data_IF_951168171529
#
_entry.id   IF_951168171529
#
_cell.length_a   1.000
_cell.length_b   1.000
_cell.length_c   1.000
_cell.angle_alpha   90.00
_cell.angle_beta   90.00
_cell.angle_gamma   90.00
#
_symmetry.space_group_name_H-M   'P 1'
#
loop_
_entity.id
_entity.type
_entity.pdbx_description
1 polymer ?
#
# COMPACT_ATOMS: atom_id res chain seq x y z
N UNK A 1 4.97 -8.43 -7.81
CA UNK A 1 4.81 -10.39 -7.33
C UNK A 1 3.38 -10.00 -6.38
N UNK A 2 2.53 -9.90 -6.15
CA UNK A 2 0.92 -10.28 -6.21
C UNK A 2 0.30 -10.28 -7.34
N UNK A 3 0.38 -9.53 -8.03
CA UNK A 3 0.07 -9.93 -9.66
C UNK A 3 0.25 -10.43 -10.04
N UNK A 4 1.24 -11.29 -10.52
CA UNK A 4 1.87 -12.87 -10.63
C UNK A 4 1.48 -13.57 -10.16
N UNK A 5 1.05 -13.42 -8.94
CA UNK A 5 0.49 -14.41 -8.05
C UNK A 5 -1.06 -15.10 -8.35
N UNK A 6 -1.67 -14.03 -8.71
CA UNK A 6 -2.95 -13.80 -8.90
C UNK A 6 -3.54 -14.48 -10.50
N UNK A 7 -2.35 -14.00 -11.26
CA UNK A 7 -2.09 -14.58 -12.86
C UNK A 7 -2.25 -15.95 -12.81
N UNK A 8 -0.68 -16.47 -12.35
CA UNK A 8 -0.80 -17.82 -11.88
C UNK A 8 -1.81 -18.81 -11.08
N UNK A 9 -2.55 -17.89 -10.45
CA UNK A 9 -4.02 -18.75 -9.85
C UNK A 9 -4.96 -18.76 -10.70
N UNK A 10 -4.78 -17.67 -11.87
CA UNK A 10 -6.24 -17.60 -12.61
C UNK A 10 -7.13 -16.36 -13.05
N UNK A 11 -6.86 -15.76 -12.26
CA UNK A 11 -7.19 -14.30 -12.22
C UNK A 11 -6.53 -13.45 -13.95
N UNK A 12 -7.05 -13.23 -14.53
CA UNK A 12 -6.37 -12.48 -15.51
C UNK A 12 -6.11 -11.12 -15.35
N UNK A 13 -6.91 -10.33 -14.90
CA UNK A 13 -6.60 -9.15 -14.68
C UNK A 13 -7.08 -8.58 -13.70
N UNK A 14 -6.19 -8.97 -12.20
CA UNK A 14 -6.11 -9.07 -10.96
C UNK A 14 -6.57 -7.47 -10.43
N UNK A 15 -7.66 -7.14 -9.62
CA UNK A 15 -7.41 -5.85 -8.92
C UNK A 15 -6.52 -5.70 -7.74
N UNK A 16 -5.88 -4.38 -7.84
CA UNK A 16 -4.81 -4.32 -6.70
C UNK A 16 -5.83 -3.13 -5.48
N UNK A 17 -6.01 -3.25 -4.26
CA UNK A 17 -6.11 -1.92 -3.33
C UNK A 17 -4.62 -2.25 -2.55
N UNK A 18 -4.37 -1.34 -1.57
CA UNK A 18 -3.43 -1.20 -0.63
C UNK A 18 -4.03 -0.71 0.48
N UNK A 19 -4.35 -1.76 1.98
CA UNK A 19 -4.35 -1.57 3.18
C UNK A 19 -3.95 0.20 3.22
N UNK A 20 -5.06 0.63 3.94
CA UNK A 20 -5.25 1.88 4.09
C UNK A 20 -4.15 1.70 5.90
N UNK A 21 -3.03 2.20 6.15
CA UNK A 21 -1.90 1.92 6.84
C UNK A 21 -1.33 2.91 6.56
N UNK A 22 0.17 3.13 7.30
CA UNK A 22 1.56 3.36 7.19
C UNK A 22 1.73 3.58 6.26
N UNK A 23 2.37 4.70 5.08
CA UNK A 23 3.05 4.60 4.02
C UNK A 23 2.16 4.36 2.88
N UNK A 24 0.75 3.60 2.89
CA UNK A 24 0.04 3.26 2.08
C UNK A 24 -0.54 4.48 0.79
N UNK A 25 -0.82 5.90 1.42
CA UNK A 25 -0.86 6.79 0.59
C UNK A 25 0.50 6.85 -0.88
N UNK A 26 1.78 7.12 -0.15
CA UNK A 26 2.77 7.37 -0.54
C UNK A 26 2.86 5.96 -1.68
N UNK A 27 2.74 4.82 -0.76
CA UNK A 27 2.69 3.51 -1.72
C UNK A 27 1.53 3.64 -2.95
N UNK A 28 0.35 4.35 -2.83
CA UNK A 28 -0.35 4.37 -3.97
C UNK A 28 -0.08 5.43 -5.01
N UNK A 29 0.47 6.38 -5.14
CA UNK A 29 1.38 7.45 -5.49
C UNK A 29 2.15 6.73 -6.34
N UNK A 30 2.94 6.10 -5.51
CA UNK A 30 4.10 5.15 -6.81
C UNK A 30 3.83 4.36 -7.39
N UNK A 31 2.49 3.42 -7.28
CA UNK A 31 1.68 2.71 -8.15
C UNK A 31 0.94 3.27 -9.47
N UNK A 32 0.43 4.46 -8.83
CA UNK A 32 0.10 5.49 -10.20
C UNK A 32 0.75 5.85 -10.63
N UNK A 33 2.02 6.47 -10.39
CA UNK A 33 2.99 7.23 -11.50
C UNK A 33 3.58 5.72 -11.93
N UNK A 34 3.48 4.56 -11.48
CA UNK A 34 3.97 3.32 -12.30
C UNK A 34 3.27 3.02 -13.63
N UNK A 35 1.70 3.35 -13.04
CA UNK A 35 0.79 3.14 -14.38
C UNK A 35 0.62 3.99 -14.93
N UNK A 36 0.60 5.34 -14.99
CA UNK A 36 0.82 6.42 -15.59
C UNK A 36 2.05 6.14 -16.88
N UNK A 37 3.09 5.64 -16.44
CA UNK A 37 4.56 5.21 -17.35
C UNK A 37 4.66 3.75 -18.16
N UNK A 38 3.04 3.18 -17.83
CA UNK A 38 2.76 2.35 -18.75
C UNK A 38 2.60 0.88 -18.28
N UNK A 39 3.13 0.49 -17.07
CA UNK A 39 2.76 -0.84 -16.64
C UNK A 39 1.26 -1.04 -16.34
N UNK A 40 0.55 -1.85 -16.30
CA UNK A 40 -0.82 -2.03 -16.31
C UNK A 40 -0.99 -2.54 -15.15
N UNK A 41 -2.04 -1.37 -14.04
CA UNK A 41 -2.66 -1.90 -12.86
C UNK A 41 -3.67 -1.64 -12.76
N UNK A 42 -4.51 -2.73 -12.73
CA UNK A 42 -6.05 -2.54 -12.39
C UNK A 42 -5.97 -2.41 -11.09
N UNK A 43 -6.59 -0.87 -10.73
CA UNK A 43 -6.74 -0.37 -9.29
C UNK A 43 -8.18 -1.00 -8.83
N UNK A 44 -8.49 -1.80 -8.07
CA UNK A 44 -9.74 -2.34 -7.59
C UNK A 44 -10.38 -0.81 -6.82
N UNK A 45 -11.54 -0.67 -6.43
CA UNK A 45 -12.15 0.02 -5.69
C UNK A 45 -12.41 -0.22 -3.68
N UNK A 46 -12.57 0.22 -2.97
CA UNK A 46 -13.02 0.29 -1.70
C UNK A 46 -14.73 0.33 -1.77
N UNK A 47 -15.29 -0.07 -0.96
CA UNK A 47 -16.45 -0.14 -0.88
C UNK A 47 -17.38 1.22 -0.33
N UNK A 48 -16.54 1.89 -0.11
CA UNK A 48 -17.00 3.35 0.70
C UNK A 48 -17.51 4.14 -0.76
N UNK A 49 -18.62 5.41 -0.37
CA UNK A 49 -19.20 5.57 -1.29
C UNK A 49 -18.18 6.78 -2.41
N UNK A 50 -16.68 6.84 -1.80
CA UNK A 50 -15.81 7.96 -2.60
C UNK A 50 -14.99 6.38 -3.29
N UNK A 51 -15.08 5.37 -2.88
CA UNK A 51 -14.51 4.09 -3.59
C UNK A 51 -12.90 4.90 -3.53
N UNK A 52 -12.09 4.32 -4.43
CA UNK A 52 -10.45 4.13 -4.61
C UNK A 52 -9.74 3.02 -4.39
N UNK A 53 -8.52 3.01 -4.42
CA UNK A 53 -7.70 1.70 -3.99
C UNK A 53 -7.39 1.80 -2.69
N UNK A 54 -7.57 2.67 -1.93
CA UNK A 54 -7.24 1.95 -0.15
C UNK A 54 -8.51 1.81 0.27
N UNK A 55 -7.99 0.48 0.66
CA UNK A 55 -8.55 -0.71 1.63
C UNK A 55 -8.77 0.06 3.37
N UNK A 56 -9.97 -0.50 3.82
CA UNK A 56 -9.69 -0.80 4.99
C UNK A 56 -10.31 -1.90 5.45
N UNK A 57 -10.79 -2.52 7.07
CA UNK A 57 -10.75 -3.37 7.14
C UNK A 57 -12.01 -4.51 6.54
N UNK A 58 -12.96 -3.46 6.54
CA UNK A 58 -14.75 -4.00 6.35
C UNK A 58 -14.54 -4.44 4.56
N UNK A 59 -13.24 -3.76 3.64
CA UNK A 59 -12.76 -4.13 2.29
C UNK A 59 -12.07 -5.68 2.27
N UNK A 60 -11.10 -5.76 3.41
CA UNK A 60 -10.64 -7.34 3.59
C UNK A 60 -11.71 -8.39 4.09
N UNK A 61 -12.85 -8.08 4.40
CA UNK A 61 -14.18 -8.85 5.05
C UNK A 61 -14.68 -9.47 3.84
N UNK A 62 -14.99 -7.90 2.74
CA UNK A 62 -15.41 -8.27 1.80
C UNK A 62 -15.01 -8.70 0.61
N UNK A 63 -13.93 -8.87 0.71
CA UNK A 63 -12.89 -9.17 -0.18
C UNK A 63 -12.95 -8.67 -1.60
N UNK A 64 -12.47 -7.35 -1.24
CA UNK A 64 -13.07 -6.05 -2.14
C UNK A 64 -12.38 -6.22 -3.54
N UNK A 65 -10.86 -7.10 -3.19
CA UNK A 65 -9.84 -6.99 -4.21
C UNK A 65 -9.18 -8.62 -4.23
N UNK A 66 -8.75 -8.76 -5.69
CA UNK A 66 -7.54 -9.72 -5.86
C UNK A 66 -6.49 -10.06 -4.98
N UNK A 67 -6.10 -8.73 -4.92
CA UNK A 67 -4.50 -8.65 -4.46
C UNK A 67 -4.73 -7.10 -3.18
N UNK A 68 -4.62 -7.25 -1.85
CA UNK A 68 -3.93 -6.58 -0.98
C UNK A 68 -2.37 -6.27 -0.80
N UNK A 69 -2.13 -4.66 -0.65
CA UNK A 69 -0.95 -4.86 -0.43
C UNK A 69 -1.01 -4.01 1.16
N UNK A 70 0.28 -4.36 1.68
CA UNK A 70 0.61 -4.38 3.12
C UNK A 70 1.64 -4.58 3.45
N UNK A 71 2.53 -3.77 4.57
CA UNK A 71 3.94 -4.55 4.90
C UNK A 71 3.69 -5.64 5.42
N UNK A 72 5.04 -6.38 5.83
CA UNK A 72 5.03 -7.52 6.22
C UNK A 72 4.39 -8.20 7.51
N UNK A 73 4.37 -7.01 8.64
CA UNK A 73 4.15 -7.47 9.84
C UNK A 73 2.60 -8.05 9.91
N UNK A 74 1.92 -6.64 9.67
CA UNK A 74 0.58 -6.39 9.07
C UNK A 74 -0.14 -7.90 8.65
N UNK A 75 0.63 -8.27 7.14
CA UNK A 75 0.46 -9.49 6.55
C UNK A 75 0.83 -10.12 7.91
N UNK A 76 1.54 -10.79 8.04
CA UNK A 76 1.23 -11.84 8.84
C UNK A 76 0.20 -11.68 10.11
N UNK A 77 -0.33 -10.58 10.90
CA UNK A 77 -1.40 -10.52 11.82
C UNK A 77 -2.75 -11.04 11.21
N UNK A 78 -3.03 -10.27 9.81
CA UNK A 78 -3.93 -10.56 9.07
C UNK A 78 -4.35 -12.37 8.45
N UNK A 79 -3.16 -12.66 8.62
CA UNK A 79 -3.06 -14.25 7.89
C UNK A 79 -3.82 -15.27 9.35
N UNK A 80 -2.90 -14.97 10.25
CA UNK A 80 -2.87 -15.52 11.65
C UNK A 80 -4.89 -14.99 11.86
N UNK A 81 -5.24 -13.96 12.20
CA UNK A 81 -6.05 -13.50 12.63
C UNK A 81 -7.39 -14.30 11.91
N UNK A 82 -7.32 -14.34 10.15
CA UNK A 82 -8.46 -14.98 9.40
C UNK A 82 -8.74 -16.54 9.87
N UNK A 83 -7.17 -17.31 10.21
CA UNK A 83 -7.63 -18.40 9.77
C UNK A 83 -7.66 -18.83 11.30
N UNK A 84 -7.30 -18.39 12.49
CA UNK A 84 -7.57 -18.40 13.98
C UNK A 84 -8.00 -17.84 14.54
N UNK A 85 -9.42 -17.15 13.98
CA UNK A 85 -10.06 -16.52 14.82
C UNK A 85 -10.89 -17.11 16.29
N UNK A 86 -11.78 -17.98 15.11
CA UNK A 86 -12.49 -19.46 15.91
C UNK A 86 -12.12 -20.23 16.89
N UNK A 87 -10.61 -20.24 17.05
CA UNK A 87 -10.04 -20.95 17.88
C UNK A 87 -9.00 -20.54 18.60
N UNK A 88 -9.29 -19.28 19.04
CA UNK A 88 -8.34 -19.02 20.44
C UNK A 88 -7.21 -18.43 19.76
N UNK A 89 -7.01 -18.39 18.62
CA UNK A 89 -5.67 -17.94 18.10
C UNK A 89 -4.34 -19.10 17.88
N UNK A 90 -4.50 -20.61 18.84
CA UNK A 90 -3.58 -21.63 18.86
C UNK A 90 -3.47 -22.46 18.06
N UNK A 91 -4.47 -22.60 16.89
CA UNK A 91 -4.78 -23.13 15.74
C UNK A 91 -5.53 -22.49 14.38
N UNK A 92 -5.08 -22.54 13.15
CA UNK A 92 -5.51 -22.19 12.17
C UNK A 92 -6.32 -22.83 11.24
N UNK A 93 -7.82 -22.54 11.78
CA UNK A 93 -8.56 -23.40 10.85
C UNK A 93 -9.72 -23.84 9.67
N UNK A 94 -9.22 -22.24 9.07
CA UNK A 94 -10.03 -21.69 8.08
C UNK A 94 -9.04 -21.31 7.26
N UNK A 95 -9.80 -21.07 5.93
CA UNK A 95 -9.36 -20.18 4.88
C UNK A 95 -8.34 -20.87 3.96
N UNK A 96 -7.29 -20.25 3.59
CA UNK A 96 -5.85 -20.31 2.46
C UNK A 96 -4.42 -20.41 3.36
N UNK A 97 -4.61 -19.55 4.26
CA UNK A 97 -3.30 -19.47 5.11
C UNK A 97 -2.32 -18.50 4.19
N UNK A 98 -1.24 -19.48 3.72
CA UNK A 98 0.00 -19.22 2.88
C UNK A 98 -0.52 -19.24 1.56
N UNK A 99 0.55 -18.25 1.10
CA UNK A 99 0.17 -18.67 -0.58
C UNK A 99 1.91 -18.86 -0.97
N UNK A 100 2.03 -19.52 -2.41
CA UNK A 100 3.55 -19.39 -2.93
C UNK A 100 4.11 -17.86 -2.39
N UNK A 101 5.78 -18.16 -2.30
CA UNK A 101 6.72 -17.32 -1.90
C UNK A 101 7.58 -17.22 -3.18
N UNK A 102 7.71 -16.09 -3.79
CA UNK A 102 8.00 -15.64 -5.30
C UNK A 102 8.84 -14.36 -4.74
N UNK A 103 9.98 -14.64 -5.93
CA UNK A 103 10.74 -13.39 -5.68
C UNK A 103 11.54 -13.14 -7.18
N UNK A 104 12.36 -12.01 -7.36
CA UNK A 104 13.39 -12.02 -8.40
C UNK A 104 14.34 -12.77 -8.49
N UNK A 105 14.63 -13.32 -9.69
CA UNK A 105 15.39 -14.62 -9.88
C UNK A 105 15.39 -15.88 -8.91
N UNK A 106 14.05 -15.89 -8.70
CA UNK A 106 14.18 -17.10 -8.10
C UNK A 106 13.29 -18.54 -9.26
N UNK A 107 13.92 -19.41 -9.24
CA UNK A 107 13.39 -20.39 -10.31
C UNK A 107 12.55 -21.40 -9.77
N UNK A 108 12.54 -21.11 -7.96
CA UNK A 108 11.83 -22.16 -7.12
C UNK A 108 10.61 -21.15 -6.66
N UNK A 109 9.35 -22.37 -6.27
CA UNK A 109 8.51 -21.73 -5.39
C UNK A 109 8.71 -22.21 -4.45
N UNK A 110 8.99 -21.40 -3.07
CA UNK A 110 9.24 -21.32 -1.66
C UNK A 110 7.85 -21.66 -1.11
N UNK A 111 6.62 -23.18 -0.42
CA UNK A 111 5.68 -23.07 0.23
C UNK A 111 6.08 -22.66 1.96
N UNK A 112 5.44 -21.86 2.40
CA UNK A 112 6.06 -21.59 4.34
C UNK A 112 5.03 -21.51 5.22
N UNK A 113 4.94 -23.00 5.61
CA UNK A 113 3.61 -22.89 6.25
C UNK A 113 3.79 -22.90 7.76
N UNK A 114 2.83 -22.32 8.37
CA UNK A 114 3.04 -22.42 10.00
C UNK A 114 2.72 -24.02 10.80
N UNK A 115 3.35 -23.89 11.30
CA UNK A 115 3.28 -25.49 12.43
C UNK A 115 1.74 -25.02 13.16
N UNK A 116 1.46 -24.04 13.63
CA UNK A 116 -0.07 -24.06 13.84
C UNK A 116 -1.20 -24.19 12.76
N UNK A 117 -0.94 -24.52 11.76
CA UNK A 117 -1.99 -24.95 10.40
C UNK A 117 -2.62 -26.00 10.45
N UNK A 118 -3.53 -25.97 10.51
CA UNK A 118 -4.62 -27.74 10.54
C UNK A 118 -4.66 -27.79 9.31
N UNK A 119 -5.23 -29.04 9.04
CA UNK A 119 -5.44 -30.02 7.76
C UNK A 119 -5.39 -28.83 6.92
N UNK A 120 -6.64 -28.21 6.92
CA UNK A 120 -7.90 -27.76 6.04
C UNK A 120 -6.85 -26.57 5.23
N UNK A 121 -6.17 -26.05 6.26
CA UNK A 121 -5.62 -24.49 5.66
C UNK A 121 -4.02 -25.15 5.10
N UNK A 122 -3.38 -25.99 5.65
CA UNK A 122 -2.25 -26.49 5.00
C UNK A 122 -2.75 -26.93 3.22
N UNK A 123 -3.86 -28.11 3.48
CA UNK A 123 -4.56 -28.31 1.97
C UNK A 123 -5.27 -27.04 1.15
N UNK A 124 -5.62 -25.95 1.45
CA UNK A 124 -6.02 -24.95 0.78
C UNK A 124 -4.52 -24.30 0.31
N UNK A 125 -3.07 -24.21 1.11
CA UNK A 125 -2.10 -23.39 0.48
C UNK A 125 -1.12 -24.30 0.06
N UNK A 126 -1.24 -25.54 -0.25
CA UNK A 126 -0.68 -26.62 -1.19
C UNK A 126 -1.62 -26.41 -2.95
N UNK A 127 -2.73 -26.45 -2.42
CA UNK A 127 -3.54 -26.48 -3.97
C UNK A 127 -3.33 -25.19 -4.42
N UNK A 128 -3.25 -24.01 -3.81
CA UNK A 128 -2.85 -22.66 -4.09
C UNK A 128 -1.03 -22.83 -5.24
N UNK A 129 -0.42 -23.60 -4.21
CA UNK A 129 0.98 -23.72 -4.68
C UNK A 129 1.10 -24.43 -5.98
N UNK A 130 0.24 -25.36 -6.03
CA UNK A 130 0.51 -26.63 -6.92
C UNK A 130 -0.38 -25.47 -8.45
N UNK A 131 -1.37 -24.90 -8.44
CA UNK A 131 -1.83 -23.90 -9.39
C UNK A 131 -0.97 -23.00 -9.83
N UNK A 132 -0.20 -22.37 -8.82
CA UNK A 132 1.17 -21.57 -9.65
C UNK A 132 2.30 -22.35 -9.61
N UNK A 133 2.62 -23.27 -9.66
CA UNK A 133 3.88 -24.08 -10.19
C UNK A 133 3.07 -24.55 -11.32
N UNK A 134 1.98 -24.88 -11.89
CA UNK A 134 1.17 -25.43 -13.17
C UNK A 134 1.63 -23.99 -14.30
N UNK A 135 1.15 -23.00 -14.26
CA UNK A 135 1.38 -21.96 -14.39
C UNK A 135 2.77 -21.06 -14.22
N UNK A 136 3.92 -21.87 -13.92
CA UNK A 136 5.24 -20.79 -14.28
C UNK A 136 5.06 -19.97 -13.54
N UNK A 137 4.77 -19.79 -12.00
CA UNK A 137 5.16 -18.47 -11.57
C UNK A 137 6.00 -17.56 -11.27
N UNK A 138 7.56 -18.26 -11.56
CA UNK A 138 8.41 -17.74 -11.81
C UNK A 138 8.73 -16.97 -12.92
N UNK A 139 8.46 -17.81 -14.09
CA UNK A 139 8.25 -17.01 -15.34
C UNK A 139 7.16 -15.44 -15.29
N UNK A 140 6.19 -15.77 -14.60
CA UNK A 140 5.29 -14.89 -14.89
C UNK A 140 5.87 -13.66 -14.02
N UNK A 141 6.35 -13.74 -12.78
CA UNK A 141 7.30 -12.78 -12.13
C UNK A 141 8.28 -12.28 -12.89
N UNK A 142 8.92 -13.18 -13.89
CA UNK A 142 9.86 -11.76 -14.27
C UNK A 142 9.39 -11.73 -15.48
N UNK A 143 8.41 -12.19 -15.81
CA UNK A 143 7.30 -10.96 -17.02
C UNK A 143 7.12 -9.83 -16.51
N UNK A 144 6.21 -9.40 -15.47
CA UNK A 144 5.82 -8.75 -14.63
C UNK A 144 6.62 -7.55 -14.38
N UNK A 145 8.14 -8.13 -13.68
CA UNK A 145 9.35 -7.09 -13.20
C UNK A 145 9.65 -6.65 -14.56
N UNK A 146 10.01 -7.11 -15.82
CA UNK A 146 10.12 -6.92 -17.18
C UNK A 146 9.50 -5.53 -17.42
N UNK A 147 8.04 -5.57 -17.38
CA UNK A 147 7.23 -4.63 -17.74
C UNK A 147 7.17 -3.43 -16.57
N UNK A 148 7.25 -3.45 -15.16
CA UNK A 148 7.44 -2.59 -14.40
C UNK A 148 8.71 -1.89 -14.50
N UNK A 149 9.55 -2.69 -14.77
CA UNK A 149 11.15 -1.66 -15.04
C UNK A 149 11.07 -1.09 -16.13
N UNK A 150 10.48 -1.25 -16.92
CA UNK A 150 9.89 -0.74 -18.82
C UNK A 150 9.41 0.66 -18.54
N UNK A 151 8.47 0.87 -17.16
CA UNK A 151 7.34 1.86 -16.76
C UNK A 151 8.31 2.71 -15.58
N UNK A 152 9.92 2.44 -15.52
CA UNK A 152 10.23 2.83 -14.23
C UNK A 152 10.40 2.81 -12.85
N UNK A 153 10.14 1.29 -12.63
CA UNK A 153 9.97 0.52 -11.63
C UNK A 153 11.55 1.19 -10.82
N UNK A 154 12.45 1.04 -10.95
CA UNK A 154 13.24 1.35 -10.51
C UNK A 154 13.77 2.61 -10.09
N UNK A 155 13.74 3.46 -10.50
CA UNK A 155 14.21 4.83 -10.64
C UNK A 155 12.23 5.58 -9.55
N UNK A 156 11.49 4.81 -9.10
CA UNK A 156 10.55 5.47 -8.59
C UNK A 156 11.28 4.39 -7.23
N UNK A 157 11.17 3.17 -6.70
CA UNK A 157 11.85 2.72 -5.76
C UNK A 157 13.12 3.75 -4.77
N UNK A 158 13.62 4.25 -5.80
CA UNK A 158 14.75 4.67 -5.63
C UNK A 158 14.59 6.57 -5.04
N UNK A 159 13.31 7.04 -5.60
CA UNK A 159 12.67 8.21 -5.07
C UNK A 159 12.05 7.82 -3.87
N UNK A 160 11.77 6.29 -2.94
CA UNK A 160 10.92 6.49 -1.70
C UNK A 160 12.14 5.94 -1.05
N UNK A 161 13.37 6.33 -1.49
CA UNK A 161 14.16 5.78 0.28
C UNK A 161 14.18 7.02 0.74
N UNK A 162 14.40 6.98 1.88
CA UNK A 162 14.42 8.13 3.11
C UNK A 162 15.32 9.00 3.07
N UNK A 163 15.57 10.29 2.18
CA UNK A 163 15.91 11.24 2.21
C UNK A 163 16.55 11.25 3.82
N UNK A 164 17.62 11.66 3.53
CA UNK A 164 18.05 12.47 5.05
C UNK A 164 17.61 14.00 5.50
N UNK A 165 16.92 13.94 6.48
CA UNK A 165 15.92 14.98 7.01
C UNK A 165 17.08 16.04 7.54
N UNK A 166 17.64 17.13 6.88
CA UNK A 166 17.89 18.09 7.53
C UNK A 166 17.52 18.79 8.24
N UNK A 167 18.34 18.84 9.45
CA UNK A 167 18.30 18.97 10.95
C UNK A 167 16.67 19.97 11.30
N UNK A 168 16.76 19.70 12.15
CA UNK A 168 15.67 20.20 13.09
C UNK A 168 15.60 21.82 13.71
N UNK A 169 15.81 22.40 12.58
CA UNK A 169 15.64 24.03 12.88
C UNK A 169 14.53 24.19 13.41
N UNK A 170 14.52 25.17 14.49
CA UNK A 170 13.14 26.09 14.88
C UNK A 170 12.56 26.84 13.70
N UNK A 171 11.31 26.19 13.53
CA UNK A 171 10.28 26.60 12.28
C UNK A 171 9.58 27.20 13.13
N UNK A 172 9.19 28.39 13.35
CA UNK A 172 8.05 29.24 13.69
C UNK A 172 6.84 29.37 12.72
N UNK A 173 5.95 28.61 13.95
CA UNK A 173 4.62 28.77 12.91
C UNK A 173 3.87 30.15 12.62
N UNK A 174 3.64 30.74 11.07
CA UNK A 174 2.99 31.73 10.70
C UNK A 174 1.91 32.38 11.64
N UNK A 175 1.29 33.28 11.82
CA UNK A 175 0.23 33.99 12.19
C UNK A 175 -1.18 32.87 12.27
N UNK A 176 -1.61 32.38 13.15
CA UNK A 176 -2.68 31.59 12.78
C UNK A 176 -4.06 32.31 11.97
N UNK A 177 -4.47 31.54 10.87
CA UNK A 177 -5.84 32.08 10.11
C UNK A 177 -6.90 30.58 9.96
N UNK A 178 -7.64 31.21 9.69
CA UNK A 178 -9.18 30.22 9.61
C UNK A 178 -8.38 29.54 8.43
N UNK A 179 -8.59 27.92 8.86
CA UNK A 179 -8.25 26.78 8.18
C UNK A 179 -9.32 26.20 7.72
N UNK A 180 -10.15 26.55 6.25
CA UNK A 180 -11.53 25.98 5.60
C UNK A 180 -11.35 25.05 4.63
N UNK A 181 -10.10 24.54 4.24
CA UNK A 181 -9.64 23.49 3.51
C UNK A 181 -9.26 22.86 3.93
N UNK A 182 -8.93 21.31 3.12
CA UNK A 182 -8.22 20.08 3.65
C UNK A 182 -7.56 19.58 2.02
N UNK A 183 -5.87 19.32 2.80
CA UNK A 183 -5.17 18.47 1.63
C UNK A 183 -5.37 17.45 2.02
N UNK A 184 -5.73 16.36 1.40
CA UNK A 184 -5.58 15.17 1.44
C UNK A 184 -3.96 14.59 0.84
N UNK A 185 -3.87 13.22 0.91
CA UNK A 185 -2.27 12.85 0.32
C UNK A 185 -1.55 12.38 1.25
N UNK A 186 -1.28 13.15 2.29
CA UNK A 186 -0.07 13.38 3.21
C UNK A 186 -0.10 12.04 4.43
N UNK A 187 1.29 11.16 4.28
CA UNK A 187 1.42 10.49 5.27
C UNK A 187 1.66 10.77 6.87
N UNK A 188 0.94 9.80 7.53
CA UNK A 188 1.01 10.21 9.49
C UNK A 188 2.48 10.63 10.01
N UNK A 189 3.31 9.74 9.16
CA UNK A 189 4.94 10.42 9.62
C UNK A 189 5.45 11.66 9.14
N UNK A 190 4.98 11.99 7.79
CA UNK A 190 5.46 12.88 7.01
C UNK A 190 4.71 14.14 7.47
N UNK A 191 3.06 13.86 8.07
CA UNK A 191 2.25 14.95 8.27
C UNK A 191 3.00 16.85 8.71
N UNK A 192 3.63 16.04 10.48
CA UNK A 192 4.44 16.77 10.84
C UNK A 192 5.21 17.88 10.19
N UNK A 193 6.16 17.02 9.53
CA UNK A 193 7.60 17.59 8.82
C UNK A 193 6.89 18.39 7.10
N UNK A 194 5.54 17.88 6.49
CA UNK A 194 4.90 18.40 5.89
C UNK A 194 4.53 19.98 6.32
N UNK A 195 3.75 19.96 7.24
CA UNK A 195 3.15 21.42 7.97
C UNK A 195 4.20 22.22 8.09
N UNK A 196 5.55 21.41 8.66
CA UNK A 196 6.93 22.39 8.81
C UNK A 196 7.34 23.13 7.58
N UNK A 197 7.31 22.26 6.33
CA UNK A 197 7.64 22.95 5.16
C UNK A 197 6.88 23.74 4.80
N UNK A 198 5.70 24.08 5.40
CA UNK A 198 4.55 24.88 4.75
C UNK A 198 4.61 26.47 5.48
N UNK A 199 5.07 26.07 6.96
CA UNK A 199 5.92 26.86 7.79
C UNK A 199 6.84 27.95 7.21
N UNK A 200 7.68 27.03 6.74
CA UNK A 200 9.00 27.52 5.91
C UNK A 200 8.41 28.14 4.92
N UNK A 201 7.83 28.12 4.03
CA UNK A 201 7.49 28.55 3.31
C UNK A 201 6.09 30.10 3.76
N UNK A 202 6.26 30.34 4.92
CA UNK A 202 5.23 31.14 5.70
C UNK A 202 3.75 31.01 5.48
N UNK A 203 3.19 29.67 5.39
CA UNK A 203 1.83 29.28 5.01
C UNK A 203 1.42 28.72 6.13
N UNK A 204 0.63 29.75 6.77
CA UNK A 204 0.22 28.54 8.28
C UNK A 204 -0.84 27.21 7.66
N UNK A 205 -0.83 26.02 8.57
CA UNK A 205 -1.24 25.30 8.40
C UNK A 205 -1.18 24.12 9.47
N UNK A 206 -2.09 23.72 9.50
CA UNK A 206 -2.22 22.70 10.86
C UNK A 206 -2.41 21.03 10.16
N UNK A 207 -2.09 20.13 11.36
CA UNK A 207 -2.25 18.38 10.99
C UNK A 207 -3.80 18.25 11.43
N UNK A 208 -3.97 17.56 10.17
CA UNK A 208 -5.67 16.78 11.30
C UNK A 208 -5.40 15.59 10.87
N UNK A 209 -6.84 15.08 11.06
CA UNK A 209 -7.24 13.57 10.91
C UNK A 209 -8.54 13.62 10.40
N UNK A 210 -8.50 13.83 8.57
CA UNK A 210 -10.12 13.70 8.24
C UNK A 210 -10.42 12.27 8.34
N UNK A 211 -11.52 12.29 6.97
CA UNK A 211 -12.45 10.69 7.33
C UNK A 211 -11.46 9.83 6.39
N UNK A 212 -10.67 10.31 5.51
CA UNK A 212 -10.19 9.69 4.60
C UNK A 212 -8.47 9.18 5.15
N UNK A 213 -8.24 9.34 6.52
CA UNK A 213 -6.34 9.50 7.12
C UNK A 213 -6.15 10.94 7.04
N UNK A 214 -4.90 11.36 7.42
CA UNK A 214 -4.33 12.28 7.63
C UNK A 214 -4.54 14.10 6.80
N UNK A 215 -4.76 14.74 7.26
CA UNK A 215 -5.16 15.72 5.92
C UNK A 215 -3.99 17.03 7.04
N UNK A 216 -3.63 17.99 5.89
CA UNK A 216 -3.08 19.43 6.46
C UNK A 216 -4.24 20.44 6.35
N UNK A 217 -4.62 21.48 7.08
CA UNK A 217 -5.37 22.26 7.15
C UNK A 217 -4.91 23.22 6.53
N UNK A 218 -5.62 24.52 5.95
CA UNK A 218 -5.09 25.76 5.21
C UNK A 218 -6.05 26.29 5.09
N UNK A 219 -5.79 28.06 5.36
CA UNK A 219 -6.95 28.89 4.56
C UNK A 219 -7.15 28.38 2.90
N UNK A 220 -8.34 28.50 1.90
CA UNK A 220 -8.91 28.72 1.40
C UNK A 220 -7.54 29.40 0.15
N UNK A 221 -7.38 30.80 0.50
CA UNK A 221 -6.66 31.60 -0.10
C UNK A 221 -4.81 30.79 -0.35
N UNK A 222 -4.72 29.95 0.02
CA UNK A 222 -3.09 29.38 0.62
C UNK A 222 -3.02 27.85 0.02
N UNK A 223 -4.45 27.36 -0.62
CA UNK A 223 -4.48 25.81 -1.05
C UNK A 223 -3.45 25.44 -2.17
N UNK A 224 -3.45 26.58 -3.20
CA UNK A 224 -2.77 26.00 -4.30
C UNK A 224 -1.17 26.15 -4.36
N UNK A 225 -0.83 27.64 -3.24
CA UNK A 225 0.69 27.28 -3.00
C UNK A 225 0.93 26.31 -1.95
N UNK A 226 -0.33 26.02 -1.34
CA UNK A 226 0.51 24.82 -0.01
C UNK A 226 0.76 23.26 -1.34
N UNK A 227 -0.67 23.36 -1.82
CA UNK A 227 0.00 21.98 -3.08
C UNK A 227 1.47 22.26 -4.00
N UNK A 228 1.52 23.36 -4.38
CA UNK A 228 2.89 23.87 -4.50
C UNK A 228 4.00 23.09 -3.61
N UNK A 229 4.17 23.60 -3.07
CA UNK A 229 5.49 23.47 -1.77
C UNK A 229 5.59 21.92 -1.43
N UNK A 230 4.13 21.24 -0.80
CA UNK A 230 4.26 20.15 -0.50
C UNK A 230 4.50 19.28 -2.05
N UNK A 231 4.25 19.42 -3.03
CA UNK A 231 4.52 18.68 -4.40
C UNK A 231 6.09 18.78 -4.76
N UNK A 232 6.31 19.79 -4.59
CA UNK A 232 8.13 20.08 -4.84
C UNK A 232 8.85 19.49 -3.59
N UNK A 233 8.00 19.54 -2.15
CA UNK A 233 9.32 18.40 -1.82
C UNK A 233 8.90 16.95 -1.42
N UNK A 234 7.63 16.53 -2.36
CA UNK A 234 7.07 14.94 -2.15
C UNK A 234 6.39 14.68 -1.12
N UNK A 235 5.49 15.17 -0.58
CA UNK A 235 4.70 14.85 0.04
C UNK A 235 2.95 14.75 -0.33
N UNK A 236 3.05 15.38 -1.38
CA UNK A 236 1.78 15.23 -2.67
C UNK A 236 1.80 14.95 -3.44
#
# INVERSE_FOLDING_TARGET
>A
YGIAAAKADGIVSPTVGILNLDGAQTVQRALQKLCENGYPINFGSSMRKDGGALLRGNDLLAGSVDVCVTDTLTGNVLIKLFAAWNTGGNYEALGWGYGPSAGESWNKIVSIISRASGAPVVAGAISLNARCVKKELPSAVKAELESARKAGLDEILESLQPRQTSSDDDVIAPPTEPTDEEIHGIDVLEIEDAVRSLWRAGIYAESSMGCTGPVIKTAAARVEKAKGVLKENGYV
#
